data_IF_334977493585
#
_entry.id   IF_334977493585
#
_cell.length_a   1.000
_cell.length_b   1.000
_cell.length_c   1.000
_cell.angle_alpha   90.00
_cell.angle_beta   90.00
_cell.angle_gamma   90.00
#
_symmetry.space_group_name_H-M   'P 1'
#
loop_
_entity.id
_entity.type
_entity.pdbx_description
1 polymer ?
#
# COMPACT_ATOMS: atom_id res chain seq x y z
N UNK A 1 -8.89 4.51 14.65
CA UNK A 1 -9.03 4.12 13.71
C UNK A 1 -9.52 2.81 13.30
N UNK A 2 -10.54 2.44 12.71
CA UNK A 2 -10.83 1.35 12.26
C UNK A 2 -10.07 0.96 11.01
N UNK A 3 -10.19 -0.67 10.87
CA UNK A 3 -9.34 -1.48 9.80
C UNK A 3 -10.11 -1.18 8.53
N UNK A 4 -11.40 -0.67 8.51
CA UNK A 4 -11.99 -0.49 6.67
C UNK A 4 -11.43 1.16 6.22
N UNK A 5 -11.25 2.01 7.41
CA UNK A 5 -10.73 3.45 7.26
C UNK A 5 -9.60 3.54 6.57
N UNK A 6 -8.49 2.61 7.60
CA UNK A 6 -6.98 2.44 7.30
C UNK A 6 -6.89 1.90 6.19
N UNK A 7 -7.66 0.68 5.84
CA UNK A 7 -7.47 -0.25 4.14
C UNK A 7 -7.27 0.94 3.67
N UNK A 8 -8.53 1.92 3.53
CA UNK A 8 -8.71 2.85 2.45
C UNK A 8 -8.01 3.85 2.31
N UNK A 9 -7.17 4.04 3.24
CA UNK A 9 -6.31 5.29 3.13
C UNK A 9 -4.91 4.49 2.75
N UNK A 10 -4.92 3.22 3.51
CA UNK A 10 -3.61 2.76 2.44
C UNK A 10 -3.66 2.41 1.55
N UNK A 11 -4.69 1.99 0.73
CA UNK A 11 -5.02 1.92 -0.47
C UNK A 11 -4.51 3.27 -1.26
N UNK A 12 -5.37 4.32 -1.16
CA UNK A 12 -4.96 5.70 -1.55
C UNK A 12 -3.62 5.94 -1.64
N UNK A 13 -2.60 5.95 -0.73
CA UNK A 13 -1.30 6.13 -0.67
C UNK A 13 -0.58 4.69 -1.64
N UNK A 14 -1.17 3.60 -1.56
CA UNK A 14 -0.72 2.94 -2.33
C UNK A 14 -0.71 3.31 -4.30
N UNK A 15 -1.88 3.65 -4.45
CA UNK A 15 -2.55 4.26 -5.57
C UNK A 15 -1.85 5.68 -6.24
N UNK A 16 -1.15 6.56 -5.18
CA UNK A 16 -0.76 7.70 -5.66
C UNK A 16 0.90 7.41 -6.12
N UNK A 17 2.06 6.60 -5.39
CA UNK A 17 2.30 6.53 -5.07
C UNK A 17 2.72 5.38 -6.84
N UNK A 18 1.91 4.50 -6.82
CA UNK A 18 2.01 3.64 -8.11
C UNK A 18 2.39 4.98 -9.08
N UNK A 19 1.04 6.00 -9.38
CA UNK A 19 1.27 6.96 -10.37
C UNK A 19 1.78 7.86 -10.54
N UNK A 20 2.47 8.09 -9.62
CA UNK A 20 3.41 9.18 -9.42
C UNK A 20 4.72 8.44 -9.93
N UNK A 21 5.20 6.56 -9.69
CA UNK A 21 6.35 6.04 -10.32
C UNK A 21 5.53 5.74 -11.50
N UNK A 22 4.68 5.85 -13.11
CA UNK A 22 4.24 6.25 -14.38
C UNK A 22 4.07 4.42 -13.99
N UNK A 23 3.28 3.78 -13.23
CA UNK A 23 2.82 2.02 -13.35
C UNK A 23 1.97 2.20 -13.02
N UNK A 24 1.13 0.73 -14.11
CA UNK A 24 0.34 0.95 -14.33
C UNK A 24 -0.01 -0.49 -13.06
N UNK A 25 -1.46 -1.18 -13.21
CA UNK A 25 -1.71 -1.34 -12.00
C UNK A 25 -1.02 -3.19 -12.53
N UNK A 26 -0.93 -3.31 -13.87
CA UNK A 26 -0.54 -4.58 -14.43
C UNK A 26 0.98 -4.53 -14.26
N UNK A 27 1.47 -3.30 -14.47
CA UNK A 27 2.90 -3.12 -14.42
C UNK A 27 3.63 -3.47 -12.73
N UNK A 28 2.85 -2.60 -12.30
CA UNK A 28 2.94 -3.21 -10.43
C UNK A 28 2.87 -4.94 -10.19
N UNK A 29 1.72 -5.48 -10.44
CA UNK A 29 1.46 -6.21 -10.72
C UNK A 29 2.66 -7.60 -11.17
N UNK A 30 3.25 -7.03 -12.09
CA UNK A 30 4.37 -7.90 -12.93
C UNK A 30 5.61 -7.76 -11.98
N UNK A 31 5.82 -6.76 -11.25
CA UNK A 31 7.20 -6.42 -10.69
C UNK A 31 6.62 -7.76 -8.72
N UNK A 32 5.54 -7.80 -9.13
CA UNK A 32 5.54 -8.27 -7.42
C UNK A 32 4.68 -10.02 -7.89
N UNK A 33 4.85 -9.75 -9.24
CA UNK A 33 4.81 -11.81 -9.72
C UNK A 33 2.70 -11.63 -9.08
N UNK A 34 2.30 -10.73 -9.22
CA UNK A 34 0.56 -10.61 -8.67
C UNK A 34 -0.63 -10.13 -10.04
N UNK A 35 -1.27 -10.94 -9.91
CA UNK A 35 -2.52 -10.31 -10.54
C UNK A 35 -2.67 -9.10 -10.50
N UNK A 36 -3.14 -8.23 -11.27
CA UNK A 36 -3.69 -6.63 -11.18
C UNK A 36 -4.78 -6.59 -10.48
N UNK A 37 -5.78 -7.63 -10.18
CA UNK A 37 -6.80 -7.51 -9.22
C UNK A 37 -6.30 -7.52 -8.29
N UNK A 38 -5.86 -7.98 -7.76
CA UNK A 38 -5.15 -7.85 -6.15
C UNK A 38 -4.60 -6.77 -6.13
N UNK A 39 -4.02 -5.63 -7.10
CA UNK A 39 -3.36 -4.68 -6.70
C UNK A 39 -4.46 -3.54 -6.56
N UNK A 40 -5.54 -3.66 -7.55
CA UNK A 40 -7.10 -3.12 -7.79
C UNK A 40 -7.64 -3.38 -6.29
N UNK A 41 -7.76 -4.33 -5.82
CA UNK A 41 -8.28 -4.57 -4.83
C UNK A 41 -7.84 -3.60 -3.28
N UNK A 42 -6.59 -3.91 -3.14
CA UNK A 42 -5.56 -3.17 -2.08
C UNK A 42 -5.80 -1.74 -2.44
N UNK A 43 -5.97 -1.03 -3.50
CA UNK A 43 -5.91 0.15 -4.03
C UNK A 43 -7.26 0.64 -3.65
N UNK A 44 -8.76 0.06 -3.86
CA UNK A 44 -10.25 0.00 -3.61
C UNK A 44 -10.44 -0.04 -1.56
N UNK A 45 -9.27 -0.70 -1.10
CA UNK A 45 -9.30 -0.36 0.28
C UNK A 45 -10.18 -1.82 0.58
N UNK A 46 -10.60 -2.74 -0.33
CA UNK A 46 -11.37 -3.82 -0.12
C UNK A 46 -10.50 -5.32 0.47
N UNK A 47 -9.19 -5.43 0.87
CA UNK A 47 -8.63 -5.75 1.52
C UNK A 47 -7.50 -5.58 2.44
N UNK A 48 -7.06 -6.43 3.41
CA UNK A 48 -5.62 -5.51 4.40
C UNK A 48 -4.60 -6.64 3.79
N UNK A 49 -3.79 -5.45 3.10
CA UNK A 49 -2.71 -6.31 2.67
C UNK A 49 -1.40 -7.45 4.39
N UNK A 50 -1.36 -8.35 3.55
CA UNK A 50 -0.38 -8.53 4.74
C UNK A 50 0.85 -7.86 4.90
N UNK A 51 1.89 -8.40 6.29
CA UNK A 51 3.14 -7.69 6.40
C UNK A 51 3.82 -7.98 5.03
N UNK A 52 4.34 -9.33 4.43
CA UNK A 52 4.90 -10.24 3.34
C UNK A 52 4.70 -9.60 2.29
N UNK A 53 3.15 -8.87 2.12
CA UNK A 53 3.14 -8.85 0.86
C UNK A 53 3.34 -6.81 0.72
N UNK A 54 3.33 -6.00 1.86
CA UNK A 54 3.93 -4.83 2.08
C UNK A 54 5.64 -4.72 2.01
N UNK A 55 6.04 -5.75 2.28
CA UNK A 55 7.63 -5.83 1.84
C UNK A 55 7.64 -5.81 0.63
N UNK A 56 6.48 -6.89 -0.08
CA UNK A 56 6.90 -7.04 -1.49
C UNK A 56 6.58 -6.06 -2.21
N UNK A 57 5.48 -4.77 -2.20
CA UNK A 57 5.06 -3.81 -2.69
C UNK A 57 6.09 -2.87 -2.45
N UNK A 58 6.82 -2.80 -1.16
CA UNK A 58 8.03 -1.41 -0.96
C UNK A 58 9.24 -1.85 -1.89
N UNK A 59 9.76 -3.27 -1.68
CA UNK A 59 10.73 -3.66 -2.87
C UNK A 59 10.21 -3.54 -4.18
N UNK A 60 8.64 -3.58 -4.63
CA UNK A 60 8.68 -3.32 -6.39
C UNK A 60 8.76 -1.86 -6.69
N UNK A 61 8.44 -1.05 -5.43
CA UNK A 61 8.74 0.67 -5.48
C UNK A 61 9.95 0.87 -5.41
N UNK A 62 10.75 -0.29 -5.43
CA UNK A 62 12.54 0.37 -5.12
C UNK A 62 12.61 1.34 -3.90
N UNK A 63 11.90 0.86 -2.92
CA UNK A 63 11.91 1.36 -1.36
C UNK A 63 12.46 0.74 -0.40
N UNK A 64 13.52 0.94 0.50
CA UNK A 64 13.65 0.53 1.58
C UNK A 64 12.27 0.43 2.76
N UNK A 65 12.07 -0.49 3.02
CA UNK A 65 10.61 -0.86 3.98
C UNK A 65 10.57 0.20 4.86
N UNK A 66 11.05 1.02 5.95
CA UNK A 66 11.05 1.74 6.58
C UNK A 66 11.06 2.81 6.03
N UNK A 67 11.53 3.28 5.42
CA UNK A 67 11.13 4.26 4.47
C UNK A 67 9.61 4.54 3.54
N UNK A 68 9.09 3.12 3.44
CA UNK A 68 7.62 3.32 2.47
C UNK A 68 6.94 3.23 4.02
N UNK A 69 7.17 2.46 5.44
CA UNK A 69 5.80 2.97 6.16
C UNK A 69 5.98 4.74 6.77
N UNK A 70 7.58 4.94 6.96
CA UNK A 70 7.82 6.24 7.46
C UNK A 70 6.86 7.40 6.57
N UNK A 71 6.68 7.02 5.20
CA UNK A 71 6.42 7.51 4.24
C UNK A 71 4.16 7.55 4.38
N UNK A 72 4.08 6.22 4.69
CA UNK A 72 2.90 6.11 4.63
C UNK A 72 2.14 6.79 5.78
N UNK A 73 3.11 6.84 7.11
CA UNK A 73 2.65 7.30 8.21
C UNK A 73 2.48 8.99 8.32
N UNK A 74 3.21 9.32 7.29
CA UNK A 74 3.48 10.91 7.20
C UNK A 74 2.35 10.98 6.12
N UNK A 75 1.81 10.47 5.30
CA UNK A 75 0.76 10.61 4.01
C UNK A 75 -0.45 10.04 4.61
N UNK A 76 -0.89 9.70 5.82
CA UNK A 76 -1.96 9.38 6.60
C UNK A 76 -2.40 10.43 7.49
N UNK A 77 -1.37 11.00 8.51
CA UNK A 77 -1.35 11.41 9.82
C UNK A 77 -1.65 10.64 10.63
N UNK A 78 -1.62 9.28 10.75
CA UNK A 78 -1.94 7.88 11.78
C UNK A 78 -1.20 8.46 12.72
N UNK A 79 -1.70 8.54 13.90
CA UNK A 79 -1.10 7.91 15.58
C UNK A 79 -1.46 6.64 15.09
N UNK A 80 -0.06 5.92 15.41
CA UNK A 80 -0.07 4.41 15.45
C UNK A 80 -0.50 3.81 16.76
N UNK A 81 -0.50 4.72 17.75
CA UNK A 81 -0.49 4.28 18.94
C UNK A 81 -2.18 3.85 19.00
N UNK A 82 -2.66 4.63 18.12
CA UNK A 82 -4.71 5.23 18.12
C UNK A 82 -5.22 3.59 17.87
N UNK A 83 -3.96 2.85 16.79
CA UNK A 83 -4.84 1.58 15.88
C UNK A 83 -5.42 0.98 17.12
N UNK A 84 -6.63 0.19 17.27
CA UNK A 84 -7.07 -0.70 17.44
C UNK A 84 -7.84 -1.87 16.61
N UNK A 85 -7.07 -3.19 17.28
CA UNK A 85 -7.34 -4.59 16.19
C UNK A 85 -8.55 -5.43 16.96
#
# INVERSE_FOLDING_TARGET
MEKTAFNKIFGEFVREKRIHLKLSQSNLGDRMGLDYQYISRVERGLISPTLFWIIGLSNAFELPLELFISEFVEYSGINTLSIKV
#
